data_IF_562128757104
#
_entry.id   IF_562128757104
#
_cell.length_a   1.000
_cell.length_b   1.000
_cell.length_c   1.000
_cell.angle_alpha   90.00
_cell.angle_beta   90.00
_cell.angle_gamma   90.00
#
_symmetry.space_group_name_H-M   'P 1'
#
loop_
_entity.id
_entity.type
_entity.pdbx_description
1 polymer ?
#
# COMPACT_ATOMS: atom_id res chain seq x y z
N UNK A 1 -38.06 -86.66 -29.85
CA UNK A 1 -36.18 -87.08 -29.42
C UNK A 1 -35.20 -86.47 -28.99
N UNK A 2 -34.77 -85.84 -27.84
CA UNK A 2 -34.09 -84.77 -27.83
C UNK A 2 -32.56 -85.22 -28.03
N UNK A 3 -32.27 -85.42 -29.12
CA UNK A 3 -30.64 -85.72 -29.07
C UNK A 3 -29.66 -84.59 -29.11
N UNK A 4 -29.03 -85.06 -27.57
CA UNK A 4 -27.85 -84.18 -27.10
C UNK A 4 -27.10 -85.22 -28.39
N UNK A 5 -26.12 -83.65 -28.73
CA UNK A 5 -25.38 -83.24 -29.53
C UNK A 5 -23.97 -84.11 -28.68
N UNK A 6 -23.47 -84.95 -28.29
CA UNK A 6 -22.51 -85.26 -27.62
C UNK A 6 -21.42 -84.70 -28.91
N UNK A 7 -20.84 -83.43 -28.60
CA UNK A 7 -19.56 -83.00 -29.20
C UNK A 7 -18.73 -84.00 -29.13
N UNK A 8 -17.88 -84.19 -30.65
CA UNK A 8 -16.71 -85.23 -30.06
C UNK A 8 -16.06 -84.47 -29.23
N UNK A 9 -15.15 -85.74 -28.30
CA UNK A 9 -13.90 -85.01 -27.81
C UNK A 9 -12.70 -84.18 -28.11
N UNK A 10 -12.26 -84.60 -29.38
CA UNK A 10 -11.21 -83.18 -30.05
C UNK A 10 -11.82 -82.09 -30.43
N UNK A 11 -13.08 -81.92 -30.86
CA UNK A 11 -13.58 -80.15 -30.76
C UNK A 11 -14.44 -79.90 -29.55
N UNK A 12 -14.54 -80.27 -28.22
CA UNK A 12 -14.29 -79.75 -27.15
C UNK A 12 -13.09 -79.37 -26.85
N UNK A 13 -11.66 -80.13 -26.79
CA UNK A 13 -10.65 -80.10 -26.31
C UNK A 13 -10.33 -78.72 -27.20
N UNK A 14 -10.41 -78.66 -28.19
CA UNK A 14 -9.94 -77.60 -29.24
C UNK A 14 -10.39 -76.57 -29.00
N UNK A 15 -11.81 -76.53 -29.06
CA UNK A 15 -12.27 -75.06 -28.16
C UNK A 15 -12.16 -74.22 -26.45
N UNK A 16 -11.21 -74.98 -25.79
CA UNK A 16 -11.00 -75.61 -24.68
C UNK A 16 -10.02 -75.05 -25.02
N UNK A 17 -8.70 -75.11 -25.87
CA UNK A 17 -7.60 -74.48 -25.82
C UNK A 17 -7.80 -73.26 -26.71
N UNK A 18 -9.00 -72.85 -27.46
CA UNK A 18 -9.28 -70.96 -28.11
C UNK A 18 -9.85 -70.58 -26.99
N UNK A 19 -10.66 -71.24 -25.43
CA UNK A 19 -11.14 -70.07 -25.25
C UNK A 19 -9.99 -70.24 -23.94
N UNK A 20 -8.66 -70.91 -23.66
CA UNK A 20 -7.79 -70.75 -22.65
C UNK A 20 -7.01 -69.45 -23.33
N UNK A 21 -6.83 -69.17 -24.77
CA UNK A 21 -5.84 -68.36 -25.27
C UNK A 21 -6.84 -67.34 -25.18
N UNK A 22 -8.11 -66.93 -25.70
CA UNK A 22 -9.24 -66.10 -25.53
C UNK A 22 -8.79 -65.29 -23.77
N UNK A 23 -9.37 -65.93 -22.73
CA UNK A 23 -8.93 -65.45 -21.62
C UNK A 23 -7.45 -65.09 -21.30
N UNK A 24 -6.34 -65.96 -21.60
CA UNK A 24 -5.19 -65.19 -21.32
C UNK A 24 -5.10 -63.47 -21.95
N UNK A 25 -5.48 -64.13 -23.08
CA UNK A 25 -5.44 -62.31 -23.75
C UNK A 25 -6.19 -60.94 -23.09
N UNK A 26 -7.52 -61.69 -22.69
CA UNK A 26 -8.06 -60.89 -22.38
C UNK A 26 -7.53 -60.33 -20.50
N UNK A 27 -6.79 -61.16 -20.43
CA UNK A 27 -6.13 -60.95 -18.86
C UNK A 27 -5.24 -59.97 -19.00
N UNK A 28 -4.67 -59.92 -20.33
CA UNK A 28 -3.24 -58.99 -20.28
C UNK A 28 -3.85 -57.90 -20.72
N UNK A 29 -4.70 -58.07 -21.69
CA UNK A 29 -5.71 -56.80 -21.60
C UNK A 29 -6.00 -55.12 -20.98
N UNK A 30 -6.53 -56.35 -19.72
CA UNK A 30 -7.44 -55.54 -18.93
C UNK A 30 -5.98 -55.17 -18.26
N UNK A 31 -4.90 -55.94 -17.49
CA UNK A 31 -3.50 -55.75 -17.10
C UNK A 31 -3.16 -53.99 -17.39
N UNK A 32 -3.18 -54.71 -18.92
CA UNK A 32 -2.58 -53.31 -19.64
C UNK A 32 -3.20 -51.68 -19.41
N UNK A 33 -4.91 -52.47 -19.48
CA UNK A 33 -6.03 -51.08 -19.19
C UNK A 33 -5.68 -50.39 -18.07
N UNK A 34 -5.80 -51.06 -16.92
CA UNK A 34 -5.46 -51.19 -15.41
C UNK A 34 -3.91 -49.57 -15.55
N UNK A 35 -3.11 -50.26 -15.55
CA UNK A 35 -1.87 -50.00 -15.57
C UNK A 35 -2.05 -48.37 -16.13
N UNK A 36 -2.58 -48.10 -17.39
CA UNK A 36 -2.46 -47.39 -18.21
C UNK A 36 -3.81 -46.20 -17.36
N UNK A 37 -4.60 -46.46 -16.80
CA UNK A 37 -5.69 -46.18 -16.55
C UNK A 37 -5.11 -45.29 -15.28
N UNK A 38 -4.05 -46.03 -14.04
CA UNK A 38 -3.51 -45.04 -13.18
C UNK A 38 -2.32 -44.38 -13.48
N UNK A 39 -1.68 -44.79 -14.87
CA UNK A 39 -0.96 -43.98 -15.10
C UNK A 39 -1.30 -42.17 -15.47
N UNK A 40 -1.88 -42.73 -16.04
CA UNK A 40 -3.48 -41.05 -16.51
C UNK A 40 -3.49 -40.33 -15.10
N UNK A 41 -4.25 -41.26 -14.71
CA UNK A 41 -4.74 -40.16 -13.01
C UNK A 41 -3.29 -40.00 -12.54
N UNK A 42 -1.87 -40.53 -12.18
CA UNK A 42 -0.87 -39.40 -12.02
C UNK A 42 -0.59 -38.73 -12.58
N UNK A 43 -0.44 -38.80 -14.31
CA UNK A 43 -0.39 -37.63 -14.63
C UNK A 43 -1.10 -36.54 -14.68
N UNK A 44 -2.18 -36.74 -14.91
CA UNK A 44 -3.61 -35.44 -14.30
C UNK A 44 -3.48 -34.63 -13.11
N UNK A 45 -3.37 -35.91 -12.00
CA UNK A 45 -3.04 -35.04 -10.85
C UNK A 45 -1.76 -34.70 -10.55
N UNK A 46 -0.75 -34.50 -11.38
CA UNK A 46 0.78 -34.14 -11.34
C UNK A 46 0.31 -32.43 -12.27
N UNK A 47 -0.16 -32.63 -13.32
CA UNK A 47 -0.34 -31.24 -13.91
C UNK A 47 -1.14 -30.64 -13.23
N UNK A 48 -2.14 -31.07 -12.31
CA UNK A 48 -3.16 -30.20 -11.85
C UNK A 48 -2.35 -29.62 -10.52
N UNK A 49 -1.74 -30.50 -9.80
CA UNK A 49 -0.86 -30.07 -8.86
C UNK A 49 -0.25 -28.50 -9.36
N UNK A 50 0.86 -28.69 -10.31
CA UNK A 50 1.75 -27.79 -10.93
C UNK A 50 0.96 -26.37 -11.45
N UNK A 51 0.04 -26.72 -12.31
CA UNK A 51 -1.13 -25.66 -12.43
C UNK A 51 -1.44 -24.73 -11.36
N UNK A 52 -2.21 -25.41 -10.00
CA UNK A 52 -2.77 -24.42 -8.96
C UNK A 52 -1.62 -23.85 -8.49
N UNK A 53 -0.40 -24.62 -8.18
CA UNK A 53 0.80 -24.20 -7.73
C UNK A 53 1.23 -22.60 -8.64
N UNK A 54 1.31 -22.77 -9.90
CA UNK A 54 1.68 -21.61 -10.55
C UNK A 54 0.75 -20.70 -10.20
N UNK A 55 -0.92 -20.90 -10.38
CA UNK A 55 -1.81 -19.58 -10.58
C UNK A 55 -1.81 -19.10 -9.05
N UNK A 56 -1.46 -19.94 -7.39
CA UNK A 56 -1.27 -19.30 -6.38
C UNK A 56 0.16 -18.44 -6.46
N UNK A 57 0.95 -18.39 -7.32
CA UNK A 57 2.19 -17.87 -7.13
C UNK A 57 1.87 -16.62 -8.39
N UNK A 58 0.99 -16.39 -9.22
CA UNK A 58 0.74 -15.84 -10.18
C UNK A 58 -0.02 -14.40 -9.20
N UNK A 59 -1.06 -15.40 -8.43
CA UNK A 59 -2.09 -14.46 -7.70
C UNK A 59 -1.17 -13.29 -6.13
N UNK A 60 -0.01 -14.27 -5.89
CA UNK A 60 0.33 -13.46 -4.55
C UNK A 60 1.53 -12.68 -5.45
N UNK A 61 2.20 -12.94 -6.25
CA UNK A 61 2.74 -11.79 -7.28
C UNK A 61 2.45 -10.62 -7.76
N UNK A 62 0.84 -10.71 -8.09
CA UNK A 62 -0.18 -9.33 -8.63
C UNK A 62 -0.16 -8.91 -7.40
N UNK A 63 -0.82 -9.73 -6.25
CA UNK A 63 -1.07 -8.49 -5.27
C UNK A 63 0.12 -8.22 -4.56
N UNK A 64 1.32 -8.81 -4.69
CA UNK A 64 2.55 -8.19 -3.88
C UNK A 64 2.50 -6.20 -4.78
N UNK A 65 2.89 -6.49 -6.14
CA UNK A 65 2.70 -5.52 -6.48
C UNK A 65 1.54 -4.70 -6.88
N UNK A 66 0.40 -4.96 -6.70
CA UNK A 66 -1.27 -3.78 -5.99
C UNK A 66 -0.08 -3.41 -4.78
N UNK A 67 -0.13 -4.01 -3.56
CA UNK A 67 -0.16 -3.19 -2.71
C UNK A 67 1.62 -2.78 -2.13
N UNK A 68 2.59 -3.02 -3.11
CA UNK A 68 3.39 -2.25 -3.08
C UNK A 68 3.42 -0.14 -4.02
N UNK A 69 2.40 -0.59 -5.07
CA UNK A 69 1.61 0.51 -5.53
C UNK A 69 1.22 1.20 -4.82
N UNK A 70 0.42 0.72 -3.90
CA UNK A 70 -0.45 1.41 -2.93
C UNK A 70 0.66 1.87 -1.78
N UNK A 71 1.13 1.31 -1.47
CA UNK A 71 2.39 2.01 -0.68
C UNK A 71 2.78 3.08 -0.95
N UNK A 72 3.26 3.12 -2.16
CA UNK A 72 4.02 4.28 -2.42
C UNK A 72 3.39 5.50 -3.01
N UNK A 73 2.03 5.07 -3.16
CA UNK A 73 0.80 6.12 -3.43
C UNK A 73 0.77 6.76 -1.95
N UNK A 74 0.38 6.29 -1.06
CA UNK A 74 0.70 6.31 0.17
C UNK A 74 1.29 7.64 0.88
N UNK A 75 2.69 6.79 0.58
CA UNK A 75 3.76 7.85 1.06
C UNK A 75 3.99 9.32 0.61
N UNK A 76 3.44 9.11 -1.26
CA UNK A 76 3.55 10.43 -1.79
C UNK A 76 2.55 11.60 -1.06
N UNK A 77 1.34 10.59 -0.61
CA UNK A 77 0.13 11.35 -0.14
C UNK A 77 0.62 11.58 0.99
N UNK A 78 0.93 11.66 1.75
CA UNK A 78 2.10 11.75 3.26
C UNK A 78 2.97 12.88 2.86
N UNK A 79 3.66 12.61 2.03
CA UNK A 79 4.98 13.78 1.55
C UNK A 79 4.07 15.01 1.19
N UNK A 80 3.11 14.95 0.83
CA UNK A 80 2.68 15.65 0.11
C UNK A 80 1.61 16.69 1.29
N UNK A 81 1.04 16.14 1.75
CA UNK A 81 0.50 16.63 3.16
C UNK A 81 1.49 17.94 4.22
N UNK A 82 2.47 17.07 4.31
CA UNK A 82 3.66 17.49 5.10
C UNK A 82 4.06 18.61 4.31
N UNK A 83 4.42 18.59 3.15
CA UNK A 83 4.95 19.72 2.11
C UNK A 83 3.66 20.81 2.44
N UNK A 84 2.41 20.78 2.31
CA UNK A 84 1.54 21.63 1.90
C UNK A 84 1.17 22.31 3.43
N UNK A 85 1.66 21.52 4.78
CA UNK A 85 0.85 21.84 5.89
C UNK A 85 2.43 22.77 6.62
N UNK A 86 3.55 22.45 5.83
CA UNK A 86 5.05 23.48 6.15
C UNK A 86 4.63 24.80 5.66
N UNK A 87 3.95 24.67 4.68
CA UNK A 87 4.84 25.87 3.78
C UNK A 87 3.20 27.35 4.37
N UNK A 88 2.58 27.21 4.96
CA UNK A 88 2.10 28.22 5.75
C UNK A 88 3.10 28.61 6.96
N UNK A 89 3.51 27.58 7.93
CA UNK A 89 4.45 27.77 8.76
C UNK A 89 5.36 28.51 8.34
N UNK A 90 6.21 28.00 6.93
CA UNK A 90 7.38 29.22 6.86
C UNK A 90 6.76 30.61 6.22
N UNK A 91 5.91 30.98 6.06
CA UNK A 91 5.00 31.92 5.79
C UNK A 91 4.87 32.48 7.15
N UNK A 92 4.68 32.36 8.32
CA UNK A 92 4.45 32.45 9.40
C UNK A 92 5.80 32.58 10.25
N UNK A 93 6.96 32.23 9.76
CA UNK A 93 8.14 32.44 10.16
C UNK A 93 8.35 33.63 10.03
N UNK A 94 8.26 34.06 8.35
CA UNK A 94 8.91 35.42 7.83
C UNK A 94 8.17 36.25 8.53
N UNK A 95 7.19 36.28 9.04
CA UNK A 95 5.95 37.36 9.29
C UNK A 95 6.79 37.32 10.95
N UNK A 96 7.16 36.71 11.58
CA UNK A 96 7.41 36.60 13.07
C UNK A 96 9.36 36.92 12.86
N UNK A 97 10.31 36.89 11.85
CA UNK A 97 11.20 37.68 11.81
C UNK A 97 11.70 39.35 11.05
N UNK A 98 10.56 39.24 10.38
CA UNK A 98 9.91 41.04 9.71
C UNK A 98 9.55 41.53 11.57
N UNK A 99 8.45 40.86 12.52
CA UNK A 99 8.30 41.57 13.51
C UNK A 99 9.26 41.93 14.00
N UNK A 100 9.95 41.04 14.35
CA UNK A 100 11.23 40.85 15.48
C UNK A 100 12.46 42.08 15.13
N UNK A 101 12.57 42.30 13.82
CA UNK A 101 13.43 43.19 12.99
C UNK A 101 12.99 44.26 13.11
N UNK A 102 11.84 44.54 13.13
CA UNK A 102 10.91 45.58 13.24
C UNK A 102 10.89 46.77 14.77
N UNK A 103 10.60 45.55 15.44
CA UNK A 103 11.23 45.50 16.71
C UNK A 103 12.18 46.07 17.43
N UNK A 104 13.42 45.29 17.42
CA UNK A 104 15.29 45.70 17.52
C UNK A 104 15.06 47.14 16.72
N UNK A 105 14.74 47.38 15.36
CA UNK A 105 15.16 48.43 15.34
C UNK A 105 14.30 49.78 15.81
N UNK A 106 13.05 49.78 16.21
CA UNK A 106 12.32 50.52 17.01
C UNK A 106 13.01 50.86 18.70
N UNK A 107 13.34 49.78 19.31
CA UNK A 107 14.02 49.43 20.41
C UNK A 107 15.10 50.67 20.37
N UNK A 108 15.79 50.28 19.08
CA UNK A 108 17.28 50.96 18.98
C UNK A 108 16.78 52.79 18.43
N UNK A 109 16.00 52.95 18.19
CA UNK A 109 15.13 54.38 18.03
C UNK A 109 14.67 54.96 19.44
N UNK A 110 13.88 53.79 19.87
CA UNK A 110 13.52 54.43 21.81
C UNK A 110 14.83 54.54 22.35
N UNK A 111 15.76 54.28 22.81
CA UNK A 111 17.15 54.22 23.23
C UNK A 111 17.95 55.46 22.98
N UNK A 112 18.31 55.67 21.79
CA UNK A 112 18.59 56.95 20.90
C UNK A 112 17.76 58.17 21.09
N UNK A 113 16.44 57.74 20.91
CA UNK A 113 15.73 59.00 21.65
C UNK A 113 15.94 59.47 23.41
N UNK A 114 15.93 58.62 23.94
CA UNK A 114 16.23 58.42 25.85
C UNK A 114 17.53 59.07 25.64
N UNK A 115 18.13 58.92 25.02
CA UNK A 115 20.10 58.95 25.38
C UNK A 115 20.14 60.45 25.12
N UNK A 116 19.35 61.55 23.70
CA UNK A 116 19.42 62.52 23.31
C UNK A 116 18.98 63.59 24.14
N UNK A 117 18.00 63.25 25.15
CA UNK A 117 17.19 64.35 26.62
C UNK A 117 16.08 65.16 25.62
N UNK A 118 15.71 65.89 26.45
CA UNK A 118 14.33 66.46 25.76
C UNK A 118 14.54 67.80 25.40
N UNK A 119 15.19 68.25 25.25
CA UNK A 119 15.31 69.89 24.60
C UNK A 119 15.66 69.80 22.99
N UNK A 120 16.24 68.71 22.76
CA UNK A 120 16.67 68.84 21.00
C UNK A 120 16.26 67.47 20.21
N UNK A 121 15.53 66.99 20.36
CA UNK A 121 14.74 66.11 19.86
C UNK A 121 13.56 65.23 20.11
N UNK A 122 12.50 66.62 20.63
CA UNK A 122 10.96 66.31 20.71
C UNK A 122 10.41 65.62 20.05
N UNK A 123 10.75 65.80 18.08
CA UNK A 123 10.28 65.12 17.21
C UNK A 123 10.58 63.78 17.49
N UNK A 124 11.89 63.53 17.36
CA UNK A 124 12.23 62.14 17.89
C UNK A 124 11.19 61.08 18.84
N UNK A 125 11.36 61.67 19.88
CA UNK A 125 10.61 60.94 20.76
C UNK A 125 9.26 60.90 20.57
N UNK A 126 8.47 62.24 19.93
CA UNK A 126 7.25 61.82 19.63
C UNK A 126 6.80 60.68 18.19
N UNK A 127 7.73 60.42 17.25
CA UNK A 127 8.06 59.52 16.61
C UNK A 127 8.11 58.40 16.56
N UNK A 128 9.11 58.05 17.76
CA UNK A 128 8.93 56.80 18.56
C UNK A 128 7.90 56.64 19.05
N UNK A 129 7.11 57.37 19.95
CA UNK A 129 6.26 57.05 20.96
C UNK A 129 4.66 56.93 20.03
N UNK A 130 4.78 57.83 18.54
CA UNK A 130 3.75 57.17 17.47
C UNK A 130 3.83 55.75 17.24
N UNK A 131 5.06 55.63 16.60
CA UNK A 131 4.96 54.34 15.56
C UNK A 131 5.61 53.12 17.06
N UNK A 132 5.37 53.32 18.51
CA UNK A 132 5.64 52.21 19.51
C UNK A 132 4.23 51.75 19.85
N UNK A 133 3.22 53.11 19.73
CA UNK A 133 1.74 53.11 19.87
C UNK A 133 1.16 51.80 19.16
N UNK A 134 1.46 51.82 17.79
CA UNK A 134 0.76 51.46 16.19
C UNK A 134 1.29 49.86 16.15
N UNK A 135 2.29 49.56 16.81
CA UNK A 135 3.31 48.39 17.26
C UNK A 135 2.41 47.30 18.07
N UNK A 136 2.11 47.74 19.00
CA UNK A 136 1.43 47.72 20.52
C UNK A 136 -0.43 47.11 19.98
N UNK A 137 -0.91 47.83 19.24
CA UNK A 137 -1.72 47.15 18.67
C UNK A 137 -2.04 46.43 17.68
N UNK A 138 -1.10 46.15 17.07
CA UNK A 138 -0.56 45.07 16.06
C UNK A 138 -0.76 43.83 16.41
N UNK A 139 0.50 43.44 17.66
CA UNK A 139 1.06 42.70 18.44
C UNK A 139 -0.19 41.51 18.68
N UNK A 140 -1.07 42.76 19.78
CA UNK A 140 -2.46 42.62 20.55
C UNK A 140 -3.77 41.63 19.19
N UNK A 141 -3.56 41.85 18.23
CA UNK A 141 -4.58 41.67 17.10
C UNK A 141 -4.02 40.26 16.12
N UNK A 142 -2.63 39.74 16.60
CA UNK A 142 -2.19 38.06 15.43
C UNK A 142 -3.20 37.58 16.18
N UNK A 143 -3.04 36.47 15.69
CA UNK A 143 -3.72 35.26 16.07
C UNK A 143 -2.51 34.11 16.24
N UNK A 144 -2.85 33.86 17.88
CA UNK A 144 -1.86 32.49 18.51
C UNK A 144 -1.77 31.46 17.51
N UNK A 145 -0.63 30.50 17.11
CA UNK A 145 -0.72 29.36 16.78
C UNK A 145 -0.72 28.50 17.73
N UNK A 146 -2.25 28.10 18.14
CA UNK A 146 -2.67 26.93 18.93
C UNK A 146 -3.41 26.28 17.80
N UNK A 147 -2.75 24.79 17.22
CA UNK A 147 -3.66 23.92 16.85
C UNK A 147 -3.38 22.80 15.60
N UNK A 148 -2.07 22.74 15.84
CA UNK A 148 -1.15 22.36 14.27
C UNK A 148 -0.96 21.12 14.47
N UNK A 149 -1.08 20.41 15.85
CA UNK A 149 -0.27 18.72 15.79
C UNK A 149 -1.60 17.85 16.01
N UNK A 150 -2.86 18.08 15.65
CA UNK A 150 -3.50 16.86 15.81
C UNK A 150 -4.47 16.12 14.74
N UNK A 151 -4.90 17.28 14.09
CA UNK A 151 -6.27 17.39 12.66
C UNK A 151 -5.45 16.58 11.70
N UNK A 152 -4.32 16.95 11.39
CA UNK A 152 -3.74 16.24 10.24
C UNK A 152 -3.62 15.11 10.63
N UNK A 153 -2.43 14.20 11.51
CA UNK A 153 -2.76 12.74 11.74
C UNK A 153 -3.91 11.53 11.73
N UNK A 154 -5.11 12.50 12.59
CA UNK A 154 -6.54 11.82 12.09
C UNK A 154 -6.69 11.90 10.62
N UNK A 155 -6.50 12.83 9.54
CA UNK A 155 -6.82 12.85 8.05
C UNK A 155 -5.94 11.97 7.22
N UNK A 156 -4.87 11.44 7.97
CA UNK A 156 -3.56 10.95 7.24
C UNK A 156 -4.25 9.22 7.73
N UNK A 157 -4.80 9.13 8.58
CA UNK A 157 -5.32 7.93 9.31
C UNK A 157 -6.97 6.99 8.43
N UNK A 158 -7.96 8.66 9.01
CA UNK A 158 -9.18 8.19 7.96
C UNK A 158 -9.09 7.85 6.80
N UNK A 159 -7.97 8.39 5.85
CA UNK A 159 -7.30 8.10 4.36
C UNK A 159 -7.17 6.69 4.26
N UNK A 160 -6.19 6.15 5.03
CA UNK A 160 -5.48 5.08 4.89
C UNK A 160 -6.36 3.99 5.14
N UNK A 161 -7.66 4.06 6.14
CA UNK A 161 -8.52 3.13 5.92
C UNK A 161 -9.64 3.28 5.52
N UNK A 162 -10.47 4.14 4.27
CA UNK A 162 -11.13 4.08 3.85
C UNK A 162 -10.84 3.93 2.21
#
# INVERSE_FOLDING_TARGET
MRGTMELEPELLLQEARENVEASQSYRCELGHQLLEAQRQIKDSASQTRDVLKQHFNDLKGTLGKLLDERLVTLLQEVDTIEQETIKPLDDYQKLIEHGVNTAEDLVREGEIAILGGIEEQNEKLWSFTKKASHIQWMTASQPKITGFSSVNALQIILKMFM
#
